data_IF_099942257728
#
_entry.id   IF_099942257728
#
_cell.length_a   1.000
_cell.length_b   1.000
_cell.length_c   1.000
_cell.angle_alpha   90.00
_cell.angle_beta   90.00
_cell.angle_gamma   90.00
#
_symmetry.space_group_name_H-M   'P 1'
#
loop_
_entity.id
_entity.type
_entity.pdbx_description
1 polymer ?
#
# COMPACT_ATOMS: atom_id res chain seq x y z
N UNK A 1 6.66 8.15 17.72
CA UNK A 1 6.95 8.96 16.58
C UNK A 1 7.84 8.96 15.67
N UNK A 2 8.93 8.51 15.94
CA UNK A 2 10.01 8.12 14.99
C UNK A 2 9.45 7.36 13.62
N UNK A 3 8.91 6.57 14.13
CA UNK A 3 8.64 5.46 12.64
C UNK A 3 7.70 6.37 11.23
N UNK A 4 7.07 7.33 12.00
CA UNK A 4 6.12 8.51 10.91
C UNK A 4 7.03 9.13 10.18
N UNK A 5 7.93 9.35 10.73
CA UNK A 5 9.67 10.26 9.94
C UNK A 5 9.73 9.47 8.97
N UNK A 6 10.04 7.85 9.51
CA UNK A 6 11.07 7.61 8.33
C UNK A 6 10.07 7.34 7.00
N UNK A 7 8.76 7.08 6.49
CA UNK A 7 8.24 6.75 5.52
C UNK A 7 8.13 8.41 4.79
N UNK A 8 7.97 9.50 5.44
CA UNK A 8 8.29 10.66 4.74
C UNK A 8 10.01 10.72 4.52
N UNK A 9 10.84 10.39 5.42
CA UNK A 9 12.24 10.69 4.85
C UNK A 9 12.42 10.01 3.79
N UNK A 10 12.17 8.62 3.82
CA UNK A 10 12.40 7.14 2.62
C UNK A 10 11.81 8.02 1.44
N UNK A 11 10.45 9.15 1.51
CA UNK A 11 9.80 9.44 0.18
C UNK A 11 10.91 10.62 -0.32
N UNK A 12 10.99 11.50 0.53
CA UNK A 12 11.94 12.79 0.28
C UNK A 12 13.61 12.53 0.02
N UNK A 13 13.73 11.56 0.12
CA UNK A 13 14.86 10.47 -0.50
C UNK A 13 14.65 10.17 -1.69
N UNK A 14 14.09 9.54 -1.98
CA UNK A 14 13.64 8.78 -2.95
C UNK A 14 13.51 10.09 -4.34
N UNK A 15 12.79 11.14 -4.33
CA UNK A 15 12.55 12.25 -4.45
C UNK A 15 13.76 13.15 -5.25
N UNK A 16 14.94 13.05 -4.35
CA UNK A 16 16.42 13.45 -4.30
C UNK A 16 16.75 12.46 -5.66
N UNK A 17 16.83 11.64 -5.72
CA UNK A 17 16.94 10.82 -6.87
C UNK A 17 16.14 10.98 -7.84
N UNK A 18 14.91 11.17 -8.22
CA UNK A 18 14.17 11.19 -9.23
C UNK A 18 15.03 10.83 -10.34
N UNK A 19 16.12 11.21 -10.42
CA UNK A 19 16.73 11.10 -12.18
C UNK A 19 17.09 10.27 -11.93
N UNK A 20 17.85 9.66 -10.99
CA UNK A 20 18.32 8.22 -11.18
C UNK A 20 17.37 7.25 -11.75
N UNK A 21 16.47 7.03 -11.81
CA UNK A 21 15.55 5.84 -12.26
C UNK A 21 14.53 6.41 -12.68
N UNK A 22 13.99 4.93 -13.68
CA UNK A 22 12.64 5.30 -14.86
C UNK A 22 11.46 5.62 -13.80
N UNK A 23 11.15 4.54 -12.95
CA UNK A 23 9.95 4.44 -11.96
C UNK A 23 10.59 3.85 -10.75
N UNK A 24 9.62 4.37 -9.24
CA UNK A 24 9.78 4.30 -8.27
C UNK A 24 8.27 3.19 -7.33
N UNK A 25 8.99 2.38 -6.79
CA UNK A 25 7.81 1.24 -5.94
C UNK A 25 8.20 1.19 -4.74
N UNK A 26 6.77 2.13 -3.86
CA UNK A 26 6.82 1.93 -2.71
C UNK A 26 5.73 0.53 -2.23
N UNK A 27 6.49 0.00 -1.02
CA UNK A 27 5.08 -1.19 -0.45
C UNK A 27 5.67 -0.78 1.21
N UNK A 28 4.77 -0.94 1.88
CA UNK A 28 4.75 -1.49 3.46
C UNK A 28 5.43 -2.79 3.46
N UNK A 29 5.55 -2.78 4.64
CA UNK A 29 6.46 -4.64 4.99
C UNK A 29 5.66 -5.56 4.83
N UNK A 30 4.56 -5.59 4.85
CA UNK A 30 3.45 -6.87 4.44
C UNK A 30 3.12 -7.17 3.19
N UNK A 31 3.84 -6.16 2.37
CA UNK A 31 3.21 -6.56 1.38
C UNK A 31 4.46 -6.90 0.09
N UNK A 32 4.12 -7.75 -0.61
CA UNK A 32 4.98 -8.28 -1.66
C UNK A 32 4.71 -7.66 -2.83
N UNK A 33 5.85 -7.16 -3.73
CA UNK A 33 5.18 -6.86 -5.16
C UNK A 33 6.27 -7.39 -6.35
N UNK A 34 5.68 -8.58 -7.27
CA UNK A 34 6.54 -9.02 -8.00
C UNK A 34 7.02 -8.31 -9.27
N UNK A 35 7.89 -8.99 -10.01
CA UNK A 35 8.47 -8.14 -10.86
C UNK A 35 7.70 -8.57 -12.30
N UNK A 36 6.50 -9.47 -12.32
CA UNK A 36 5.23 -9.47 -13.50
C UNK A 36 4.28 -8.25 -12.82
N UNK A 37 4.29 -7.53 -11.70
CA UNK A 37 3.70 -6.67 -11.56
C UNK A 37 4.17 -5.11 -12.00
N UNK A 38 5.36 -5.30 -11.91
CA UNK A 38 6.10 -3.87 -12.35
C UNK A 38 6.19 -4.26 -13.93
N UNK A 39 6.72 -5.55 -14.58
CA UNK A 39 6.31 -5.04 -16.18
C UNK A 39 4.71 -4.82 -16.60
N UNK A 40 4.01 -5.17 -15.73
CA UNK A 40 2.06 -4.86 -16.31
C UNK A 40 2.14 -3.41 -15.48
N UNK A 41 2.98 -2.82 -14.33
CA UNK A 41 2.99 -1.40 -14.36
C UNK A 41 3.43 -0.63 -15.71
N UNK A 42 4.66 -0.58 -16.14
CA UNK A 42 5.22 -0.03 -17.15
C UNK A 42 4.27 -0.45 -18.40
N UNK A 43 3.77 -1.39 -18.89
CA UNK A 43 2.81 -1.72 -19.91
C UNK A 43 1.52 -0.98 -20.29
N UNK A 44 1.04 -0.95 -18.63
CA UNK A 44 -0.76 -0.50 -18.60
C UNK A 44 -0.54 1.11 -18.49
N UNK A 45 0.68 1.03 -18.05
CA UNK A 45 1.05 3.21 -17.92
C UNK A 45 1.29 3.87 -19.34
N UNK A 46 1.95 3.31 -20.34
CA UNK A 46 2.55 3.61 -21.84
C UNK A 46 1.13 3.74 -22.46
N UNK A 47 -0.19 2.53 -22.44
CA UNK A 47 -1.58 2.46 -22.64
C UNK A 47 -2.40 3.82 -22.18
N UNK A 48 -2.22 4.05 -20.98
CA UNK A 48 -3.29 5.18 -20.17
C UNK A 48 -2.24 6.61 -20.56
N UNK A 49 -1.51 6.77 -20.93
CA UNK A 49 -0.40 7.55 -21.62
C UNK A 49 -1.44 7.69 -23.04
N UNK A 50 -1.42 6.85 -23.84
CA UNK A 50 -1.97 6.66 -24.83
C UNK A 50 -3.47 7.07 -24.92
N UNK A 51 -4.09 6.97 -24.27
CA UNK A 51 -6.14 6.77 -23.78
C UNK A 51 -6.19 7.84 -23.54
N UNK A 52 -5.04 8.56 -22.49
CA UNK A 52 -6.15 10.07 -21.66
C UNK A 52 -5.16 11.41 -22.69
N UNK A 53 -4.08 10.82 -23.40
CA UNK A 53 -3.16 11.57 -23.65
C UNK A 53 -1.98 12.51 -22.61
N UNK A 54 -0.95 13.39 -23.25
CA UNK A 54 -0.07 13.58 -22.52
C UNK A 54 0.07 14.10 -21.24
N UNK A 55 -1.06 14.74 -20.70
CA UNK A 55 -0.74 15.78 -19.82
C UNK A 55 -2.32 15.20 -18.56
N UNK A 56 -3.47 14.13 -19.12
CA UNK A 56 -4.06 13.62 -18.48
C UNK A 56 -4.22 12.59 -17.38
N UNK A 57 -3.17 11.80 -18.23
CA UNK A 57 -2.86 10.03 -18.02
C UNK A 57 -1.91 10.32 -16.31
N UNK A 58 -1.24 11.12 -16.01
CA UNK A 58 -0.70 11.90 -14.47
C UNK A 58 -1.99 11.83 -13.24
N UNK A 59 -3.21 12.54 -14.10
CA UNK A 59 -4.06 12.58 -12.84
C UNK A 59 -4.69 11.10 -13.05
N UNK A 60 -4.03 9.89 -13.15
CA UNK A 60 -4.51 8.57 -13.16
C UNK A 60 -3.30 8.10 -12.19
N UNK A 61 -3.51 6.84 -11.24
CA UNK A 61 -2.42 6.23 -10.82
C UNK A 61 -2.75 4.67 -10.69
N UNK A 62 -2.28 3.92 -11.64
CA UNK A 62 -2.47 2.10 -11.83
C UNK A 62 -2.43 1.43 -10.21
N UNK A 63 -3.51 1.45 -9.48
CA UNK A 63 -3.92 0.94 -8.60
C UNK A 63 -3.81 -0.83 -8.31
N UNK A 64 -3.49 -1.18 -6.87
CA UNK A 64 -2.96 -2.42 -6.32
C UNK A 64 -4.40 -2.59 -5.89
N UNK A 65 -5.12 -4.07 -6.14
CA UNK A 65 -6.32 -4.75 -5.17
C UNK A 65 -5.18 -5.28 -4.07
N UNK A 66 -5.49 -5.17 -2.91
CA UNK A 66 -4.82 -5.80 -1.82
C UNK A 66 -5.97 -7.33 -1.67
N UNK A 67 -5.13 -8.04 -1.02
CA UNK A 67 -6.15 -8.92 -0.19
C UNK A 67 -5.71 -10.03 0.16
N UNK A 68 -6.26 -10.74 1.23
CA UNK A 68 -5.94 -11.70 2.71
C UNK A 68 -6.42 -12.98 2.40
N UNK A 69 -5.43 -14.26 2.93
CA UNK A 69 -5.85 -15.08 3.32
C UNK A 69 -7.44 -15.19 4.58
N UNK A 70 -8.44 -15.31 4.45
CA UNK A 70 -9.55 -14.99 5.50
C UNK A 70 -9.46 -16.65 5.68
N UNK A 71 -8.14 -16.76 7.11
CA UNK A 71 -8.19 -17.85 7.80
C UNK A 71 -8.54 -17.69 9.48
N UNK A 72 -9.06 -18.68 10.13
CA UNK A 72 -9.22 -18.61 11.57
C UNK A 72 -7.59 -18.50 12.18
N UNK A 73 -6.94 -16.88 12.35
CA UNK A 73 -5.63 -17.45 13.43
C UNK A 73 -5.10 -18.19 14.30
N UNK A 74 -6.45 -18.68 14.98
CA UNK A 74 -6.33 -19.47 15.73
C UNK A 74 -5.28 -21.07 15.75
N UNK A 75 -5.08 -21.03 14.06
CA UNK A 75 -4.89 -22.92 13.72
C UNK A 75 -3.33 -22.50 12.19
N UNK A 76 -3.14 -21.48 12.42
CA UNK A 76 -1.96 -21.06 11.08
C UNK A 76 -0.56 -21.53 12.01
N UNK A 77 0.24 -22.21 11.69
CA UNK A 77 1.61 -22.00 12.05
C UNK A 77 2.70 -22.73 11.08
N UNK A 78 3.66 -23.18 11.35
CA UNK A 78 4.55 -23.86 10.58
C UNK A 78 4.06 -25.12 10.22
N UNK A 79 3.93 -25.90 10.83
CA UNK A 79 3.32 -27.46 10.23
C UNK A 79 1.76 -27.72 9.85
N UNK A 80 0.84 -26.19 9.86
CA UNK A 80 -0.39 -26.63 9.20
C UNK A 80 -0.42 -25.12 8.14
N UNK A 81 0.43 -24.60 7.63
CA UNK A 81 0.74 -23.76 6.40
C UNK A 81 0.01 -24.47 5.23
N UNK A 82 0.21 -25.26 4.68
CA UNK A 82 -0.52 -26.34 4.04
C UNK A 82 -1.52 -26.51 3.72
N UNK A 83 -2.82 -26.93 4.49
CA UNK A 83 -3.74 -26.56 5.06
C UNK A 83 -4.78 -25.09 4.44
N UNK A 84 -4.16 -24.63 3.41
CA UNK A 84 -5.00 -23.33 3.04
C UNK A 84 -5.76 -23.47 2.13
N UNK A 85 -6.11 -24.76 1.85
CA UNK A 85 -7.16 -25.43 0.83
C UNK A 85 -8.64 -24.85 1.37
N UNK A 86 -8.80 -24.86 2.83
CA UNK A 86 -9.86 -23.69 2.77
C UNK A 86 -9.98 -21.98 3.10
N UNK A 87 -8.96 -21.92 2.90
CA UNK A 87 -8.87 -20.12 2.98
C UNK A 87 -9.46 -19.27 1.66
N UNK A 88 -10.73 -18.54 2.51
CA UNK A 88 -10.99 -18.20 1.00
C UNK A 88 -10.11 -16.65 0.92
N UNK A 89 -10.02 -15.99 -0.07
CA UNK A 89 -9.05 -14.34 -0.47
C UNK A 89 -10.60 -13.52 -0.07
N UNK A 90 -9.94 -12.82 1.04
CA UNK A 90 -10.92 -11.55 1.58
C UNK A 90 -10.11 -9.90 0.58
N UNK A 91 -10.98 -8.92 0.20
CA UNK A 91 -10.29 -7.80 -0.13
C UNK A 91 -10.21 -7.65 1.48
N UNK A 92 -8.91 -7.24 1.53
CA UNK A 92 -8.76 -6.77 3.51
C UNK A 92 -9.24 -5.41 4.06
N UNK A 93 -9.52 -4.56 2.80
CA UNK A 93 -9.77 -3.30 3.31
C UNK A 93 -11.38 -3.59 3.53
N UNK A 94 -12.10 -4.74 3.27
CA UNK A 94 -13.43 -4.82 2.75
C UNK A 94 -14.15 -6.02 3.31
N UNK A 95 -14.47 -5.92 4.32
CA UNK A 95 -15.87 -6.66 4.99
C UNK A 95 -17.08 -6.42 3.92
N UNK A 96 -16.65 -6.06 2.92
CA UNK A 96 -18.07 -5.40 1.67
C UNK A 96 -17.34 -6.24 0.43
N UNK A 97 -18.64 -6.63 -0.55
CA UNK A 97 -18.32 -7.49 -1.67
C UNK A 97 -17.47 -6.41 -2.38
N UNK A 98 -16.48 -7.07 -3.66
CA UNK A 98 -15.95 -6.46 -4.28
C UNK A 98 -16.87 -5.60 -5.44
N UNK A 99 -17.86 -6.20 -5.62
CA UNK A 99 -19.06 -4.21 -6.41
C UNK A 99 -19.10 -3.01 -5.50
N UNK A 100 -18.49 -3.27 -4.52
CA UNK A 100 -18.59 -1.92 -4.03
C UNK A 100 -16.97 -1.37 -4.03
N UNK A 101 -16.07 -1.94 -4.65
CA UNK A 101 -14.39 -1.65 -4.65
C UNK A 101 -14.42 -0.95 -6.04
N UNK A 102 -14.62 -1.52 -6.80
CA UNK A 102 -14.12 -1.53 -8.19
C UNK A 102 -15.78 -0.55 -8.61
N UNK A 103 -15.62 0.75 -8.76
CA UNK A 103 -16.41 1.99 -8.96
C UNK A 103 -15.70 2.08 -10.55
N UNK A 104 -17.39 2.19 -11.71
CA UNK A 104 -16.95 2.82 -12.83
C UNK A 104 -15.86 3.95 -12.97
N UNK A 105 -14.93 3.56 -13.78
CA UNK A 105 -14.52 4.41 -14.14
C UNK A 105 -14.60 6.15 -15.61
N UNK A 106 -14.11 6.85 -15.36
CA UNK A 106 -14.19 7.96 -16.22
C UNK A 106 -13.72 7.69 -17.52
N UNK A 107 -12.51 7.05 -17.10
CA UNK A 107 -11.86 6.25 -18.29
C UNK A 107 -12.76 5.15 -19.29
N UNK A 108 -12.25 4.50 -20.07
CA UNK A 108 -12.65 3.57 -20.92
C UNK A 108 -13.18 2.48 -20.13
N UNK A 109 -14.84 1.75 -19.48
CA UNK A 109 -15.41 1.27 -18.54
C UNK A 109 -15.09 -0.26 -18.87
N UNK A 110 -14.41 -0.48 -20.33
CA UNK A 110 -14.42 -2.14 -20.76
C UNK A 110 -12.65 -2.41 -20.35
N UNK A 111 -12.10 -1.48 -19.88
CA UNK A 111 -10.30 -1.44 -19.54
C UNK A 111 -9.98 -1.20 -17.96
N UNK A 112 -11.02 -0.15 -17.69
CA UNK A 112 -10.11 0.70 -16.48
C UNK A 112 -11.71 0.47 -15.50
N UNK A 113 -11.64 0.20 -14.04
CA UNK A 113 -12.44 0.27 -12.90
C UNK A 113 -11.57 1.30 -11.80
N UNK A 114 -12.43 1.57 -11.26
CA UNK A 114 -11.75 2.70 -10.28
C UNK A 114 -11.96 2.12 -8.52
N UNK A 115 -10.97 2.50 -7.81
CA UNK A 115 -10.96 1.98 -6.50
C UNK A 115 -11.70 3.11 -5.38
N UNK A 116 -12.91 2.21 -5.16
CA UNK A 116 -13.69 3.29 -4.29
C UNK A 116 -12.63 3.66 -3.01
N UNK A 117 -12.06 3.41 -2.64
CA UNK A 117 -11.23 3.33 -1.41
C UNK A 117 -9.64 2.78 -1.66
N UNK A 118 -8.69 3.38 -2.28
CA UNK A 118 -7.40 3.16 -2.15
C UNK A 118 -6.68 3.04 -0.94
N UNK A 119 -6.91 2.15 0.04
CA UNK A 119 -5.00 1.98 1.19
C UNK A 119 -4.62 0.52 0.56
N UNK A 120 -3.89 0.55 -0.23
CA UNK A 120 -3.33 -0.43 -1.14
C UNK A 120 -2.03 -0.84 0.11
N UNK A 121 -1.41 -0.16 0.48
CA UNK A 121 0.11 -0.23 1.26
C UNK A 121 0.54 -0.41 0.63
N UNK A 122 0.69 0.27 -0.57
CA UNK A 122 1.70 0.16 -2.20
C UNK A 122 1.07 0.96 -3.00
N UNK A 123 2.22 1.83 -3.91
CA UNK A 123 1.91 2.41 -5.17
C UNK A 123 3.13 2.42 -6.00
N UNK A 124 2.95 2.41 -7.47
CA UNK A 124 3.96 2.45 -8.09
C UNK A 124 3.72 4.19 -9.03
N UNK A 125 5.02 4.75 -9.31
CA UNK A 125 4.62 6.28 -10.17
C UNK A 125 6.30 5.78 -10.82
N UNK A 126 5.90 6.18 -12.40
CA UNK A 126 7.27 6.73 -13.34
C UNK A 126 7.44 8.57 -12.88
N UNK A 127 8.96 8.48 -13.18
CA UNK A 127 9.27 9.21 -13.19
C UNK A 127 9.06 10.90 -13.60
N UNK A 128 8.15 10.93 -14.77
CA UNK A 128 7.11 11.94 -14.91
C UNK A 128 5.85 12.32 -14.28
N UNK A 129 4.93 11.15 -13.67
CA UNK A 129 4.17 11.40 -12.67
C UNK A 129 4.20 12.06 -11.23
N UNK A 130 6.00 11.43 -10.83
CA UNK A 130 6.19 12.11 -9.92
C UNK A 130 7.09 12.85 -9.76
N UNK A 131 7.48 13.78 -10.84
CA UNK A 131 7.57 15.11 -10.99
C UNK A 131 6.64 16.02 -11.08
N UNK A 132 5.11 15.32 -11.68
CA UNK A 132 4.02 15.86 -11.70
C UNK A 132 3.09 16.09 -10.75
N UNK A 133 3.01 14.78 -9.74
CA UNK A 133 2.77 15.37 -8.71
C UNK A 133 3.56 15.98 -6.97
N UNK A 134 4.82 16.27 -7.57
CA UNK A 134 5.76 17.27 -6.62
C UNK A 134 5.00 18.46 -7.40
N UNK A 135 5.23 18.93 -7.67
CA UNK A 135 4.51 19.96 -8.74
C UNK A 135 3.02 20.41 -8.20
N UNK A 136 2.27 19.53 -8.61
CA UNK A 136 0.95 19.81 -7.83
C UNK A 136 0.76 20.01 -6.51
N UNK A 137 0.78 18.99 -5.71
CA UNK A 137 0.43 18.62 -3.94
C UNK A 137 1.61 18.50 -3.32
N UNK A 138 3.06 18.57 -3.88
CA UNK A 138 4.04 18.89 -3.30
C UNK A 138 4.23 17.25 -2.26
N UNK A 139 4.10 16.15 -3.13
CA UNK A 139 4.16 14.62 -2.69
C UNK A 139 5.40 14.66 -2.14
N UNK A 140 6.56 15.13 -2.63
CA UNK A 140 8.12 14.65 -2.18
C UNK A 140 8.17 15.37 -0.52
N UNK A 141 7.09 16.21 -0.04
CA UNK A 141 8.08 17.09 0.96
C UNK A 141 7.29 16.37 2.26
N UNK A 142 8.29 16.18 3.13
CA UNK A 142 7.48 15.61 4.15
C UNK A 142 6.75 16.77 5.31
N UNK A 143 5.74 16.77 5.26
CA UNK A 143 4.43 17.83 5.67
C UNK A 143 4.44 16.91 6.75
N UNK A 144 4.90 18.23 8.26
CA UNK A 144 4.59 17.92 8.94
C UNK A 144 3.13 18.88 9.01
N UNK A 145 2.08 17.57 8.73
CA UNK A 145 0.81 18.20 9.42
C UNK A 145 0.67 17.66 10.69
N UNK A 146 1.18 17.56 11.76
CA UNK A 146 0.37 17.76 13.38
C UNK A 146 -1.03 18.68 13.32
N UNK A 147 -2.11 17.96 13.99
CA UNK A 147 -3.09 18.85 13.71
C UNK A 147 -2.94 20.44 14.20
N UNK A 148 -3.82 21.36 13.56
CA UNK A 148 -4.59 21.95 14.21
C UNK A 148 -5.88 21.38 14.56
N UNK A 149 -7.19 22.06 14.56
CA UNK A 149 -8.48 21.68 14.60
C UNK A 149 -8.71 20.23 13.73
N UNK A 150 -7.39 19.23 13.18
CA UNK A 150 -7.50 18.66 12.37
C UNK A 150 -7.25 17.22 13.00
N UNK A 151 -7.68 15.86 12.34
CA UNK A 151 -7.73 14.70 13.20
C UNK A 151 -5.85 13.74 12.69
N UNK A 152 -5.75 13.53 13.68
CA UNK A 152 -4.20 12.58 14.18
C UNK A 152 -4.07 11.47 12.54
N UNK A 153 -5.17 11.72 11.51
CA UNK A 153 -4.75 11.45 10.53
C UNK A 153 -3.72 11.63 9.29
N UNK A 154 -3.29 12.58 9.47
CA UNK A 154 -2.42 13.12 8.66
C UNK A 154 -0.54 12.39 9.37
N UNK A 155 -0.74 12.06 10.48
CA UNK A 155 0.19 11.29 11.51
C UNK A 155 0.06 9.83 11.44
N UNK A 156 -0.76 9.46 10.67
CA UNK A 156 -1.20 7.83 10.43
C UNK A 156 -0.40 7.39 8.96
N UNK A 157 0.53 6.13 9.57
CA UNK A 157 1.12 5.39 8.37
C UNK A 157 0.73 5.34 7.44
N UNK A 158 -0.89 4.80 7.41
CA UNK A 158 -1.72 4.86 5.94
C UNK A 158 -1.86 5.81 5.39
N UNK A 159 -1.73 7.15 5.79
CA UNK A 159 -1.65 8.31 5.24
C UNK A 159 -0.45 8.53 4.28
N UNK A 160 0.88 7.78 4.64
CA UNK A 160 2.00 8.51 4.08
C UNK A 160 2.30 7.41 3.36
N UNK A 161 1.68 6.09 3.73
CA UNK A 161 1.33 5.15 2.57
C UNK A 161 0.63 4.87 1.33
N UNK A 162 0.37 6.55 1.15
CA UNK A 162 -0.05 6.71 -0.20
C UNK A 162 -1.36 7.14 -0.17
N UNK A 163 -2.37 7.09 0.76
CA UNK A 163 -3.58 7.83 0.95
C UNK A 163 -3.46 9.06 0.53
N UNK A 164 -2.44 9.77 0.92
CA UNK A 164 -2.71 11.50 0.59
C UNK A 164 -2.79 11.79 -1.01
N UNK A 165 -2.00 10.23 -1.23
CA UNK A 165 -2.09 10.49 -3.27
C UNK A 165 -3.79 10.41 -3.78
N UNK A 166 -4.35 9.79 -3.17
CA UNK A 166 -5.36 9.44 -3.89
C UNK A 166 -6.50 10.55 -3.21
N UNK A 167 -6.32 10.48 -1.88
CA UNK A 167 -7.43 11.62 -1.00
C UNK A 167 -7.42 12.80 -1.40
N UNK A 168 -8.66 13.91 -1.64
CA UNK A 168 -8.76 15.43 -1.52
C UNK A 168 -8.65 15.60 -0.07
N UNK A 169 -8.99 15.04 1.02
CA UNK A 169 -9.02 15.55 2.48
C UNK A 169 -7.89 16.18 3.09
N UNK A 170 -7.57 16.93 3.53
CA UNK A 170 -6.37 17.45 4.32
C UNK A 170 -5.43 17.93 3.08
N UNK A 171 -5.88 18.56 2.33
CA UNK A 171 -4.58 18.77 0.70
C UNK A 171 -4.15 17.78 0.58
N UNK A 172 -4.34 16.13 -0.19
CA UNK A 172 -3.88 15.32 -0.74
C UNK A 172 -4.08 16.17 -2.07
N UNK A 173 -3.38 14.87 -3.03
CA UNK A 173 -3.02 14.99 -4.30
C UNK A 173 -4.37 15.04 -5.25
N UNK A 174 -5.36 14.37 -4.98
CA UNK A 174 -6.28 13.80 -5.46
C UNK A 174 -6.23 13.11 -6.95
N UNK A 175 -5.25 12.03 -6.81
CA UNK A 175 -4.87 11.19 -7.92
C UNK A 175 -5.82 10.05 -7.84
N UNK A 176 -6.67 9.81 -9.59
CA UNK A 176 -7.58 8.53 -9.60
C UNK A 176 -7.13 6.91 -9.65
N UNK A 177 -7.37 6.26 -8.33
CA UNK A 177 -7.00 5.17 -8.68
C UNK A 177 -7.50 4.27 -9.34
N UNK A 178 -7.17 3.81 -10.64
CA UNK A 178 -7.52 2.90 -11.58
C UNK A 178 -7.12 1.65 -12.02
N UNK A 179 -7.83 0.39 -12.07
CA UNK A 179 -7.63 -0.85 -12.03
C UNK A 179 -8.16 -0.98 -13.52
N UNK A 180 -6.29 -1.85 -14.10
CA UNK A 180 -6.16 -2.42 -15.33
C UNK A 180 -7.22 -3.97 -15.10
N UNK A 181 -8.27 -3.76 -16.03
CA UNK A 181 -9.02 -5.21 -15.85
C UNK A 181 -8.50 -6.50 -16.81
N UNK A 182 -7.77 -6.14 -18.07
CA UNK A 182 -6.96 -7.13 -18.81
C UNK A 182 -6.00 -7.42 -18.04
N UNK A 183 -4.87 -6.87 -17.16
CA UNK A 183 -3.57 -7.46 -16.39
C UNK A 183 -4.53 -7.33 -14.81
N UNK A 184 -5.60 -7.36 -14.23
CA UNK A 184 -6.21 -7.67 -12.73
C UNK A 184 -5.25 -8.21 -12.29
N UNK A 185 -5.04 -9.57 -12.56
CA UNK A 185 -4.34 -10.51 -11.67
C UNK A 185 -2.48 -9.93 -11.10
N UNK A 186 -2.16 -9.40 -12.24
CA UNK A 186 -1.29 -8.76 -12.11
C UNK A 186 -0.94 -7.24 -10.91
N UNK A 187 -2.27 -6.66 -10.90
CA UNK A 187 -2.61 -5.84 -9.97
C UNK A 187 -2.69 -5.97 -8.65
N UNK A 188 -3.30 -7.57 -8.31
CA UNK A 188 -3.84 -7.89 -7.08
C UNK A 188 -2.60 -8.29 -5.91
N UNK A 189 -2.12 -8.03 -5.12
CA UNK A 189 -0.72 -8.17 -4.42
C UNK A 189 -1.56 -9.24 -2.91
N UNK A 190 -0.86 -9.75 -2.86
CA UNK A 190 -1.10 -10.68 -1.35
C UNK A 190 -0.42 -9.70 -0.47
N UNK A 191 -1.50 -9.57 0.97
CA UNK A 191 -1.28 -9.10 2.37
C UNK A 191 -0.98 -10.11 2.76
N UNK A 192 0.86 -10.21 3.51
CA UNK A 192 0.46 -11.31 4.84
C UNK A 192 0.27 -11.10 5.60
N UNK A 193 -0.85 -12.13 6.36
CA UNK A 193 -1.87 -11.99 7.44
C UNK A 193 -1.05 -11.36 8.66
N UNK A 194 -1.38 -10.64 8.84
CA UNK A 194 -0.73 -9.49 10.04
C UNK A 194 0.68 -9.45 10.90
N UNK A 195 1.48 -8.95 10.63
CA UNK A 195 2.35 -8.61 11.72
C UNK A 195 2.59 -8.30 12.97
N UNK A 196 1.46 -7.95 13.34
CA UNK A 196 0.85 -7.79 15.02
C UNK A 196 0.90 -9.12 16.33
N UNK A 197 0.97 -10.28 15.28
CA UNK A 197 0.82 -11.17 16.41
C UNK A 197 2.11 -11.56 17.28
N UNK A 198 2.73 -11.20 17.52
CA UNK A 198 3.80 -10.86 18.34
C UNK A 198 3.23 -9.27 19.31
N UNK A 199 2.47 -8.73 19.17
CA UNK A 199 2.07 -7.94 20.21
C UNK A 199 0.88 -8.35 20.37
N UNK A 200 1.79 -9.14 22.12
CA UNK A 200 0.74 -9.44 23.11
C UNK A 200 0.60 -8.18 24.29
N UNK A 201 -0.64 -8.08 24.28
CA UNK A 201 -1.34 -6.37 24.51
C UNK A 201 -1.97 -5.52 23.78
N UNK A 202 -3.36 -5.08 23.70
CA UNK A 202 -3.70 -4.19 23.12
C UNK A 202 -2.87 -2.84 23.61
N UNK A 203 -2.13 -2.23 22.56
CA UNK A 203 -1.31 -1.36 23.00
C UNK A 203 -0.03 -1.14 23.19
N UNK A 204 0.65 -1.89 22.32
CA UNK A 204 2.63 -2.20 22.16
C UNK A 204 2.82 -1.27 23.54
N UNK A 205 2.77 -2.08 24.26
CA UNK A 205 2.98 -1.67 25.99
C UNK A 205 3.85 -2.60 25.84
N UNK A 206 5.59 -2.99 25.95
CA UNK A 206 6.42 -4.19 26.78
C UNK A 206 6.01 -3.89 27.98
N UNK A 207 4.89 -4.58 28.55
CA UNK A 207 4.61 -4.41 29.85
C UNK A 207 3.29 -5.49 30.16
N UNK A 208 2.50 -5.98 29.50
CA UNK A 208 1.90 -7.18 29.85
C UNK A 208 2.80 -8.45 30.35
N UNK A 209 2.61 -8.30 31.99
CA UNK A 209 2.79 -9.91 32.69
C UNK A 209 3.00 -11.26 31.90
N UNK A 210 4.03 -11.25 31.13
CA UNK A 210 4.76 -12.96 30.66
C UNK A 210 5.39 -13.48 31.79
N UNK A 211 4.73 -14.74 32.19
CA UNK A 211 5.26 -15.68 33.24
C UNK A 211 6.71 -15.73 32.92
N UNK A 212 8.33 -15.73 33.25
CA UNK A 212 8.91 -15.87 33.46
C UNK A 212 9.75 -16.66 32.84
N UNK A 213 10.05 -17.29 31.57
CA UNK A 213 11.08 -18.27 31.12
C UNK A 213 12.18 -18.01 30.93
N UNK A 214 12.83 -18.78 32.06
CA UNK A 214 13.86 -18.98 32.76
C UNK A 214 15.13 -19.27 30.82
N UNK A 215 15.37 -18.09 30.49
CA UNK A 215 16.24 -18.75 29.03
C UNK A 215 17.78 -18.64 29.75
N UNK A 216 17.61 -20.23 29.82
CA UNK A 216 18.96 -20.92 29.64
C UNK A 216 20.04 -20.64 28.58
N UNK A 217 20.46 -20.24 29.27
CA UNK A 217 21.68 -19.75 27.91
C UNK A 217 22.98 -20.73 27.24
N UNK A 218 23.16 -20.23 26.20
CA UNK A 218 23.52 -21.09 24.97
C UNK A 218 24.85 -21.69 25.14
N UNK A 219 25.29 -21.48 26.16
CA UNK A 219 26.92 -21.61 26.44
C UNK A 219 26.94 -23.62 27.30
N UNK A 220 25.75 -24.64 27.12
CA UNK A 220 26.24 -26.08 27.93
C UNK A 220 25.81 -26.89 26.67
N UNK A 221 26.49 -26.83 25.54
CA UNK A 221 26.39 -27.44 24.49
C UNK A 221 28.14 -27.54 23.56
N UNK A 222 28.64 -28.07 24.26
CA UNK A 222 30.30 -29.00 24.03
C UNK A 222 29.90 -30.31 24.79
#
# INVERSE_FOLDING_TARGET
RVRLYLTNTHRAEMYARLHDFDFFVYTEDDIDISVSAMAAFVAEEAVLRVCEGEHAWRLHALAFLRYELNASFAFLNDTNRQRTGEVTRVLWEWKRPLSKALLPSALNRSRYLRLSRPHTGAWMGSRAQLEWWRTKCRFDLPTNRPGGVHPVIGTQRVWMAGMELFSQRFGGCNIIPVMPLRAYQAFTLHHLANKNFQRVGQRGRLGGNLPKVDLISAHELH
#
